data_IF_203199744266
#
_entry.id   IF_203199744266
#
_cell.length_a   1.000
_cell.length_b   1.000
_cell.length_c   1.000
_cell.angle_alpha   90.00
_cell.angle_beta   90.00
_cell.angle_gamma   90.00
#
_symmetry.space_group_name_H-M   'P 1'
#
loop_
_entity.id
_entity.type
_entity.pdbx_description
1 polymer ?
#
# COMPACT_ATOMS: atom_id res chain seq x y z
N UNK A 1 -34.06 10.62 -3.43
CA UNK A 1 -33.42 8.87 -2.77
C UNK A 1 -31.67 8.89 -3.45
N UNK A 2 -32.00 8.70 -5.10
CA UNK A 2 -30.47 8.39 -5.74
C UNK A 2 -29.59 9.67 -5.50
N UNK A 3 -30.06 10.82 -5.68
CA UNK A 3 -28.96 12.29 -5.79
C UNK A 3 -28.27 11.97 -4.14
N UNK A 4 -29.20 11.88 -3.11
CA UNK A 4 -28.80 11.67 -2.00
C UNK A 4 -27.48 10.64 -1.69
N UNK A 5 -27.82 9.29 -2.69
CA UNK A 5 -26.74 8.46 -2.09
C UNK A 5 -25.35 8.75 -3.32
N UNK A 6 -25.54 8.85 -4.24
CA UNK A 6 -24.50 9.41 -5.26
C UNK A 6 -24.03 10.76 -4.83
N UNK A 7 -24.38 11.89 -3.81
CA UNK A 7 -23.94 12.61 -3.28
C UNK A 7 -23.05 12.52 -2.33
N UNK A 8 -23.84 11.91 -1.13
CA UNK A 8 -23.37 11.88 -0.17
C UNK A 8 -22.49 10.37 0.43
N UNK A 9 -23.80 9.22 0.09
CA UNK A 9 -23.58 8.18 0.81
C UNK A 9 -21.69 7.41 0.16
N UNK A 10 -22.07 7.61 -1.40
CA UNK A 10 -21.22 7.36 -2.13
C UNK A 10 -19.71 7.71 -2.30
N UNK A 11 -19.46 9.12 -2.02
CA UNK A 11 -17.93 9.39 -1.27
C UNK A 11 -17.98 9.36 -0.33
N UNK A 12 -18.84 9.16 1.15
CA UNK A 12 -18.63 8.72 2.21
C UNK A 12 -17.92 7.60 2.18
N UNK A 13 -18.34 6.68 2.00
CA UNK A 13 -18.38 5.25 2.37
C UNK A 13 -17.60 3.90 1.52
N UNK A 14 -17.94 5.05 -0.19
CA UNK A 14 -17.88 3.98 -1.22
C UNK A 14 -16.77 4.01 -1.79
N UNK A 15 -16.16 5.43 -2.02
CA UNK A 15 -14.91 6.10 -2.99
C UNK A 15 -14.55 7.35 -1.99
N UNK A 16 -13.05 7.31 -2.60
CA UNK A 16 -12.23 8.85 -1.75
C UNK A 16 -11.61 8.73 -3.48
N UNK A 17 -11.56 10.09 -2.85
CA UNK A 17 -10.13 10.87 -3.40
C UNK A 17 -8.73 10.86 -2.79
N UNK A 18 -7.33 11.02 -3.41
CA UNK A 18 -5.77 11.44 -2.58
C UNK A 18 -5.66 11.63 -4.29
N UNK A 19 -4.31 12.33 -3.14
CA UNK A 19 -3.13 13.17 -4.16
C UNK A 19 -2.05 12.74 -3.96
N UNK A 20 -0.98 11.76 -4.58
CA UNK A 20 -0.17 11.39 -4.41
C UNK A 20 0.84 12.41 -3.88
N UNK A 21 1.58 12.40 -2.92
CA UNK A 21 2.42 13.20 -2.54
C UNK A 21 3.62 12.37 -2.69
N UNK A 22 4.89 12.79 -3.06
CA UNK A 22 6.39 12.11 -2.82
C UNK A 22 6.27 11.17 -3.93
N UNK A 23 7.66 10.38 -3.83
CA UNK A 23 7.68 9.86 -5.18
C UNK A 23 7.89 8.24 -4.90
N UNK A 24 7.26 7.54 -3.94
CA UNK A 24 7.44 6.51 -2.94
C UNK A 24 6.90 5.05 -3.50
N UNK A 25 6.01 5.48 -4.74
CA UNK A 25 5.39 4.63 -5.92
C UNK A 25 6.20 4.90 -6.79
N UNK A 26 7.03 5.39 -7.55
CA UNK A 26 7.61 5.80 -8.76
C UNK A 26 7.90 4.95 -9.60
N UNK A 27 7.38 4.84 -10.91
CA UNK A 27 7.06 3.98 -11.80
C UNK A 27 5.77 4.01 -12.19
N UNK A 28 4.81 3.46 -11.12
CA UNK A 28 3.27 3.57 -10.80
C UNK A 28 2.86 4.38 -10.61
N UNK A 29 2.91 5.43 -9.69
CA UNK A 29 2.52 6.59 -9.45
C UNK A 29 3.36 7.72 -9.18
N UNK A 30 2.87 9.14 -9.36
CA UNK A 30 4.22 10.05 -9.88
C UNK A 30 3.43 11.40 -8.61
N UNK A 31 3.92 11.58 -8.34
CA UNK A 31 4.07 12.94 -7.35
C UNK A 31 2.77 13.66 -7.98
N UNK A 32 1.96 14.47 -7.56
CA UNK A 32 0.70 15.38 -7.87
C UNK A 32 -0.58 14.13 -8.69
N UNK A 33 -0.19 12.94 -8.62
CA UNK A 33 -1.13 12.17 -9.20
C UNK A 33 -2.45 12.16 -8.58
N UNK A 34 -3.87 12.23 -9.26
CA UNK A 34 -4.85 12.04 -8.69
C UNK A 34 -5.71 10.69 -8.53
N UNK A 35 -5.86 10.63 -7.59
CA UNK A 35 -6.66 8.84 -7.49
C UNK A 35 -7.55 8.48 -6.82
N UNK A 36 -8.36 7.56 -7.32
CA UNK A 36 -9.77 7.41 -6.97
C UNK A 36 -9.41 5.82 -5.99
N UNK A 37 -9.43 5.87 -5.02
CA UNK A 37 -9.72 4.61 -4.22
C UNK A 37 -10.95 4.22 -3.67
N UNK A 38 -11.69 2.81 -3.00
CA UNK A 38 -12.47 2.32 -3.29
C UNK A 38 -12.43 1.50 -1.71
N UNK A 39 -13.50 1.39 -0.66
CA UNK A 39 -13.33 1.23 0.39
C UNK A 39 -14.09 -0.44 0.63
N UNK A 40 -14.61 -0.81 -0.48
CA UNK A 40 -16.54 -1.32 -0.63
C UNK A 40 -15.82 -2.65 -0.45
N UNK A 41 -14.72 -3.21 -1.22
CA UNK A 41 -14.39 -4.40 -1.61
C UNK A 41 -14.36 -5.33 -0.48
N UNK A 42 -12.93 -4.24 0.28
CA UNK A 42 -12.43 -4.95 1.78
C UNK A 42 -13.19 -5.49 2.82
N UNK A 43 -15.10 -4.64 2.56
CA UNK A 43 -15.82 -5.10 3.65
C UNK A 43 -16.12 -6.95 4.04
N UNK A 44 -15.89 -7.36 2.16
CA UNK A 44 -16.46 -8.73 1.54
C UNK A 44 -15.47 -9.85 1.50
N UNK A 45 -14.46 -9.14 0.52
CA UNK A 45 -13.41 -9.60 0.54
C UNK A 45 -12.01 -8.86 1.27
N UNK A 46 -10.58 -9.66 1.64
CA UNK A 46 -9.56 -9.96 2.13
C UNK A 46 -8.46 -8.82 1.23
N UNK A 47 -7.95 -7.96 1.37
CA UNK A 47 -6.52 -7.23 0.52
C UNK A 47 -5.62 -8.52 0.21
N UNK A 48 -5.24 -8.07 -0.97
CA UNK A 48 -4.85 -9.34 -1.96
C UNK A 48 -3.59 -8.79 -2.38
N UNK A 49 -2.52 -9.43 -2.70
CA UNK A 49 -1.06 -9.38 -3.25
C UNK A 49 -1.23 -9.02 -4.42
N UNK A 50 -0.26 -7.40 -4.21
CA UNK A 50 -0.11 -6.25 -5.15
C UNK A 50 -1.47 -5.70 -5.15
N UNK A 51 -2.35 -5.64 -4.52
CA UNK A 51 -2.99 -4.28 -4.64
C UNK A 51 -2.18 -2.87 -3.74
N UNK A 52 -2.85 -2.08 -4.64
CA UNK A 52 -2.04 -0.76 -4.18
C UNK A 52 -3.32 -0.05 -2.97
N UNK A 53 -2.94 0.40 -1.45
CA UNK A 53 -3.84 0.32 -0.97
C UNK A 53 -3.57 2.12 -0.33
N UNK A 54 -4.79 2.73 0.17
CA UNK A 54 -4.22 3.85 1.02
C UNK A 54 -4.38 3.52 2.11
N UNK A 55 -3.17 4.03 3.05
CA UNK A 55 -3.46 3.41 4.59
C UNK A 55 -2.92 4.63 5.35
N UNK A 56 -3.16 4.63 6.73
CA UNK A 56 -2.82 4.86 8.14
C UNK A 56 -1.64 4.70 8.24
N UNK A 57 -0.22 5.10 8.72
CA UNK A 57 0.71 4.74 8.94
C UNK A 57 1.01 4.33 10.73
N UNK A 58 -0.23 5.39 11.54
CA UNK A 58 -0.08 5.25 12.65
C UNK A 58 -1.68 5.55 13.39
N UNK A 59 -1.58 3.90 14.27
CA UNK A 59 -2.77 3.84 14.96
C UNK A 59 -2.92 5.10 15.46
N UNK A 60 -4.65 5.42 15.64
CA UNK A 60 -5.36 6.49 15.68
C UNK A 60 -4.95 7.04 17.72
N UNK A 61 -4.35 6.17 18.29
CA UNK A 61 -3.83 6.82 19.76
C UNK A 61 -2.56 7.49 19.47
N UNK A 62 -1.79 7.31 18.65
CA UNK A 62 -0.21 8.57 18.80
C UNK A 62 -0.84 9.91 18.10
N UNK A 63 -1.92 10.35 17.74
CA UNK A 63 -1.83 11.61 16.73
C UNK A 63 -3.28 12.32 17.17
N UNK A 64 -3.76 12.33 18.37
CA UNK A 64 -4.71 13.05 18.19
C UNK A 64 -4.83 14.81 18.02
N UNK A 65 -5.23 15.24 16.74
CA UNK A 65 -4.61 16.62 16.44
C UNK A 65 -3.71 16.62 15.07
N UNK A 66 -3.31 15.39 14.34
CA UNK A 66 -2.88 16.25 12.91
C UNK A 66 -3.63 15.52 12.23
N UNK A 67 -3.39 15.87 11.02
CA UNK A 67 -4.44 15.69 9.75
C UNK A 67 -3.72 13.99 9.34
N UNK A 68 -4.55 13.96 8.78
CA UNK A 68 -4.57 11.83 8.65
C UNK A 68 -3.37 12.25 7.22
N UNK A 69 -1.86 11.91 7.78
CA UNK A 69 -0.98 11.60 6.62
C UNK A 69 -1.19 10.30 5.98
N UNK A 70 -1.81 10.16 4.73
CA UNK A 70 -2.46 9.04 3.71
C UNK A 70 -0.73 8.54 3.61
N UNK A 71 -0.75 7.23 3.83
CA UNK A 71 0.29 6.87 2.79
C UNK A 71 -0.25 5.90 1.52
N UNK A 72 0.75 5.89 0.53
CA UNK A 72 0.21 5.02 -0.90
C UNK A 72 1.27 3.79 -0.67
N UNK A 73 0.94 2.52 -0.68
CA UNK A 73 1.98 1.80 -0.84
C UNK A 73 1.18 0.26 -1.64
N UNK A 74 1.81 -0.64 -1.88
CA UNK A 74 1.61 -1.53 -2.63
C UNK A 74 1.77 -2.99 -1.28
N UNK A 75 1.14 -3.66 -1.28
CA UNK A 75 0.69 -4.96 -0.56
C UNK A 75 1.98 -5.89 -1.40
N UNK A 76 2.93 -6.50 -0.73
CA UNK A 76 4.09 -7.48 -0.77
C UNK A 76 3.83 -8.85 -0.39
N UNK A 77 3.34 -8.28 0.98
CA UNK A 77 3.13 -10.06 1.80
C UNK A 77 1.86 -9.65 2.70
N UNK A 78 1.15 -11.00 2.94
CA UNK A 78 0.27 -11.29 2.85
C UNK A 78 0.26 -12.01 4.61
N UNK A 79 -1.06 -11.72 5.35
CA UNK A 79 -0.77 -12.63 7.39
C UNK A 79 -0.15 -13.96 6.89
N UNK A 80 0.55 -14.27 7.97
CA UNK A 80 0.98 -15.59 8.29
C UNK A 80 2.33 -16.19 7.50
N UNK A 81 2.69 -14.82 5.83
CA UNK A 81 3.41 -15.28 5.38
C UNK A 81 4.99 -15.05 5.82
N UNK A 82 6.17 -15.72 5.54
CA UNK A 82 7.60 -15.46 5.87
C UNK A 82 8.04 -14.59 4.37
N UNK A 83 8.19 -13.35 4.72
CA UNK A 83 8.96 -12.46 3.59
C UNK A 83 10.66 -12.62 3.93
N UNK A 84 11.37 -12.68 2.57
CA UNK A 84 12.79 -12.24 3.12
C UNK A 84 13.23 -11.61 1.92
N UNK A 85 13.85 -10.61 1.77
CA UNK A 85 15.08 -9.92 0.34
C UNK A 85 16.30 -10.00 0.07
N UNK A 86 16.76 -11.09 -0.61
CA UNK A 86 17.94 -11.25 -0.95
C UNK A 86 18.69 -11.17 -2.21
N UNK A 87 19.18 -11.02 -2.60
CA UNK A 87 19.67 -10.52 -3.94
C UNK A 87 19.13 -9.70 -4.73
N UNK A 88 18.55 -8.54 -3.83
CA UNK A 88 17.64 -7.79 -4.77
C UNK A 88 16.27 -8.20 -4.89
N UNK A 89 16.30 -9.31 -4.60
CA UNK A 89 14.50 -9.64 -4.86
C UNK A 89 13.78 -10.34 -3.73
N UNK A 90 12.59 -10.40 -3.70
CA UNK A 90 11.49 -10.60 -2.79
C UNK A 90 11.44 -12.53 -2.86
N UNK A 91 11.51 -12.67 -1.73
CA UNK A 91 11.01 -14.14 -1.42
C UNK A 91 10.02 -14.52 -0.60
N UNK A 92 8.95 -14.74 -0.62
CA UNK A 92 7.81 -15.31 -0.05
C UNK A 92 7.89 -17.03 0.35
N UNK A 93 7.78 -17.35 2.04
CA UNK A 93 8.13 -18.79 1.96
C UNK A 93 8.79 -19.37 1.51
N UNK A 94 10.51 -19.07 1.10
CA UNK A 94 11.73 -19.24 0.98
C UNK A 94 11.49 -19.46 -0.99
N UNK A 95 10.43 -19.29 -1.39
CA UNK A 95 10.07 -18.89 -2.65
C UNK A 95 10.56 -17.69 -3.69
N UNK A 96 11.00 -17.50 -4.87
CA UNK A 96 10.79 -16.17 -5.35
C UNK A 96 9.16 -15.96 -5.55
N UNK A 97 9.32 -14.72 -4.89
CA UNK A 97 8.25 -13.94 -5.97
C UNK A 97 8.36 -13.33 -6.91
N UNK A 98 8.16 -14.18 -8.18
CA UNK A 98 8.28 -13.82 -9.86
C UNK A 98 7.63 -12.92 -10.11
N UNK A 99 6.43 -12.77 -9.59
CA UNK A 99 5.19 -12.00 -10.34
C UNK A 99 5.82 -9.97 -9.84
N UNK A 100 6.14 -10.11 -9.14
CA UNK A 100 6.74 -8.80 -8.39
C UNK A 100 7.54 -8.03 -9.48
N UNK A 101 6.97 -7.59 -10.39
CA UNK A 101 7.46 -6.82 -11.45
C UNK A 101 7.18 -5.33 -11.67
N UNK A 102 6.55 -4.74 -10.09
CA UNK A 102 6.33 -3.09 -10.08
C UNK A 102 7.29 -2.06 -9.56
N UNK A 103 8.59 -3.41 -9.31
CA UNK A 103 9.13 -2.46 -8.57
C UNK A 103 10.41 -1.71 -9.56
N UNK A 104 11.06 -0.62 -9.55
CA UNK A 104 11.70 0.22 -10.19
C UNK A 104 13.12 -0.37 -10.48
N UNK A 105 13.79 -1.55 -9.61
CA UNK A 105 14.78 -1.86 -9.95
C UNK A 105 15.20 -3.12 -8.67
N UNK A 106 17.01 -3.51 -8.88
CA UNK A 106 17.10 -4.23 -7.37
C UNK A 106 16.97 -3.33 -6.20
N UNK A 107 16.32 -3.84 -5.23
CA UNK A 107 16.29 -3.84 -3.68
C UNK A 107 17.45 -3.71 -2.95
N UNK A 108 18.01 -2.54 -3.01
CA UNK A 108 18.95 -2.16 -2.36
C UNK A 108 19.07 -1.98 -0.78
N UNK A 109 18.18 -1.68 -0.33
CA UNK A 109 17.73 -1.58 1.14
C UNK A 109 16.71 -2.53 1.27
N UNK A 110 16.96 -3.81 2.33
CA UNK A 110 16.46 -4.95 3.03
C UNK A 110 15.47 -4.90 4.41
N UNK A 111 16.14 -3.91 4.91
CA UNK A 111 15.23 -3.63 6.18
C UNK A 111 15.77 -4.77 7.19
N UNK A 112 13.63 -4.86 7.97
CA UNK A 112 13.66 -5.98 8.75
C UNK A 112 13.60 -7.77 7.63
N UNK A 113 13.28 -7.03 6.62
CA UNK A 113 13.35 -8.19 5.87
C UNK A 113 14.35 -9.18 5.24
N UNK A 114 15.69 -8.50 5.43
CA UNK A 114 17.19 -9.08 5.03
C UNK A 114 17.24 -10.17 5.92
N UNK A 115 16.57 -11.11 6.69
CA UNK A 115 16.32 -12.15 7.39
C UNK A 115 15.35 -12.23 6.64
N UNK A 116 14.85 -13.69 7.71
CA UNK A 116 13.06 -14.07 7.23
C UNK A 116 12.12 -13.89 8.82
N UNK A 117 11.25 -13.12 8.09
CA UNK A 117 10.29 -11.99 8.42
C UNK A 117 9.04 -12.81 8.43
N UNK A 118 8.57 -13.24 9.58
CA UNK A 118 7.27 -13.79 9.95
C UNK A 118 6.21 -12.52 9.86
N UNK A 119 5.01 -12.71 9.05
CA UNK A 119 3.94 -11.35 8.96
C UNK A 119 2.96 -11.91 10.04
N UNK A 120 2.97 -11.19 10.90
CA UNK A 120 2.02 -11.61 12.04
C UNK A 120 0.74 -11.71 11.06
N UNK A 121 -0.20 -12.44 11.78
CA UNK A 121 -1.60 -13.15 11.24
C UNK A 121 -2.69 -11.78 11.27
N UNK A 122 -3.21 -11.66 10.37
CA UNK A 122 -4.18 -10.17 10.09
C UNK A 122 -3.82 -9.00 9.95
N UNK A 123 -2.34 -9.10 9.12
CA UNK A 123 -1.26 -8.00 8.74
C UNK A 123 -0.75 -8.27 7.83
N UNK A 124 -0.25 -7.23 6.90
CA UNK A 124 0.18 -6.95 5.53
C UNK A 124 1.55 -6.35 5.55
N UNK A 125 2.09 -6.43 4.90
CA UNK A 125 4.10 -6.41 4.53
C UNK A 125 3.67 -5.12 3.27
N UNK A 126 3.73 -4.41 3.31
CA UNK A 126 3.71 -3.06 2.42
C UNK A 126 4.99 -2.49 1.75
N UNK A 127 5.20 -2.53 0.43
CA UNK A 127 6.37 -1.62 -0.05
C UNK A 127 5.85 -0.72 -0.84
N UNK A 128 6.34 0.65 -0.73
CA UNK A 128 6.29 1.12 -2.25
C UNK A 128 7.19 0.51 -3.64
N UNK A 129 6.59 0.97 -4.45
CA UNK A 129 7.17 0.64 -6.20
C UNK A 129 8.88 0.90 -6.27
N UNK A 130 8.92 2.21 -6.04
CA UNK A 130 10.39 2.46 -5.77
C UNK A 130 11.27 2.21 -4.82
N UNK A 131 11.82 1.05 -5.10
CA UNK A 131 12.48 0.28 -4.18
C UNK A 131 14.62 0.63 -3.81
N UNK A 132 14.67 1.47 -4.99
CA UNK A 132 16.13 1.86 -4.68
C UNK A 132 16.32 2.47 -3.28
N UNK A 133 17.51 1.90 -2.94
CA UNK A 133 17.76 2.33 -1.39
C UNK A 133 16.62 2.95 -0.84
N UNK A 134 16.74 4.24 0.17
CA UNK A 134 15.61 4.36 1.28
C UNK A 134 14.63 5.24 0.89
N UNK A 135 13.98 5.48 -0.69
CA UNK A 135 13.03 6.40 -1.03
C UNK A 135 11.77 5.59 -0.91
N UNK A 136 11.45 4.71 -0.46
CA UNK A 136 9.85 4.53 0.21
C UNK A 136 10.09 4.28 1.65
N UNK A 137 9.57 5.06 2.38
CA UNK A 137 9.50 4.39 4.00
C UNK A 137 8.42 3.37 4.06
N UNK A 138 8.76 2.49 4.37
CA UNK A 138 7.32 1.30 4.39
C UNK A 138 8.21 0.38 5.12
N UNK A 139 7.01 -0.65 5.30
CA UNK A 139 7.23 -2.17 6.39
C UNK A 139 8.90 -2.92 6.06
N UNK A 140 9.78 -2.21 5.26
CA UNK A 140 11.22 -2.87 5.67
C UNK A 140 11.58 -1.90 6.89
N UNK A 141 11.01 -0.94 7.21
CA UNK A 141 11.65 -0.33 8.35
C UNK A 141 10.89 -0.52 9.60
N UNK A 142 12.19 -1.13 10.55
CA UNK A 142 11.37 -1.24 11.89
C UNK A 142 10.48 -0.87 12.83
N UNK A 143 10.63 1.00 12.72
CA UNK A 143 9.39 1.41 12.66
C UNK A 143 8.48 1.70 12.19
N UNK A 144 8.21 1.37 11.11
CA UNK A 144 6.92 1.05 10.59
C UNK A 144 6.15 0.08 10.58
N UNK A 145 6.59 -1.19 10.19
CA UNK A 145 6.13 -2.45 10.71
C UNK A 145 5.35 -2.80 9.90
N UNK A 146 4.43 -4.08 10.14
CA UNK A 146 3.09 -4.10 8.92
C UNK A 146 2.06 -3.19 9.41
N UNK A 147 1.26 -3.32 8.88
CA UNK A 147 -0.21 -3.09 8.80
C UNK A 147 -1.19 -3.67 9.22
N UNK A 148 -2.32 -4.07 9.76
CA UNK A 148 -3.44 -4.31 9.81
C UNK A 148 -4.84 -3.58 8.67
N UNK A 149 -5.43 -4.30 8.73
CA UNK A 149 -6.78 -4.37 7.69
C UNK A 149 -6.93 -2.86 8.38
N UNK A 150 -7.27 -3.10 9.55
CA UNK A 150 -8.09 -1.64 10.11
C UNK A 150 -7.21 -0.26 9.41
N UNK A 151 -5.74 -0.39 9.32
CA UNK A 151 -5.26 0.69 8.79
C UNK A 151 -5.02 0.91 7.57
N UNK A 152 -5.88 -0.05 6.73
CA UNK A 152 -6.13 0.09 5.11
C UNK A 152 -7.29 0.82 5.07
N UNK A 153 -7.73 2.11 4.57
CA UNK A 153 -8.12 3.12 4.27
C UNK A 153 -9.23 2.52 2.85
N UNK A 154 -8.38 2.04 1.95
CA UNK A 154 -9.22 1.57 0.38
C UNK A 154 -7.98 1.42 -0.33
N UNK A 155 -8.67 0.62 -1.80
CA UNK A 155 -7.66 -0.17 -2.21
C UNK A 155 -7.69 1.01 -3.56
N UNK A 156 -6.90 1.38 -4.60
CA UNK A 156 -6.44 2.21 -5.58
C UNK A 156 -6.63 1.84 -6.61
N UNK A 157 -8.24 2.06 -6.93
CA UNK A 157 -8.38 1.83 -8.78
C UNK A 157 -8.15 2.33 -9.72
N UNK A 158 -7.88 3.27 -9.84
CA UNK A 158 -8.16 4.68 -11.10
C UNK A 158 -7.39 5.93 -10.26
N UNK A 159 -6.54 6.03 -11.62
CA UNK A 159 -5.84 7.37 -11.62
C UNK A 159 -6.69 8.45 -12.51
N UNK A 160 -6.81 9.64 -11.95
CA UNK A 160 -7.45 10.79 -13.02
C UNK A 160 -6.90 11.44 -13.75
N UNK A 161 -5.74 12.04 -13.30
CA UNK A 161 -4.75 12.87 -13.67
C UNK A 161 -3.37 12.29 -13.59
N UNK A 162 -1.96 12.48 -14.45
CA UNK A 162 -3.12 13.24 -15.70
C UNK A 162 -3.36 12.64 -17.00
N UNK A 163 -3.49 11.09 -16.42
CA UNK A 163 -3.94 10.64 -17.78
C UNK A 163 -4.73 9.67 -17.06
N UNK A 164 -5.94 9.40 -17.57
CA UNK A 164 -6.84 8.42 -17.22
C UNK A 164 -6.64 6.94 -17.19
N UNK A 165 -6.65 5.86 -16.35
CA UNK A 165 -6.59 5.06 -16.44
C UNK A 165 -6.37 4.13 -15.01
N UNK A 166 -6.91 2.78 -15.42
CA UNK A 166 -6.43 1.43 -14.09
C UNK A 166 -4.95 1.53 -13.74
N UNK A 167 -4.93 1.60 -12.06
CA UNK A 167 -3.56 1.10 -11.43
C UNK A 167 -3.47 -0.13 -11.38
N UNK A 168 -2.88 -1.24 -11.90
CA UNK A 168 -2.44 -2.19 -11.69
C UNK A 168 -1.02 -2.16 -11.38
#
# INVERSE_FOLDING_TARGET
FIFFFASYIMPCYVCGKVTVDGNSMQNTLHDGDHLINEKLSYYFEKPKRFDIVIVTPFTTAAKAGQEDDYWVKRIIGLPGETIQIKGGKVYIDGELLEDDIYGNGEITYQGVAKQEYTIPEGEYFLMGDNRIGKKSYDSRYREVGTFSQDQIVGKVIFRTSPLFGTVE
#
